data_IF_331238898035
#
_entry.id   IF_331238898035
#
_cell.length_a   1.000
_cell.length_b   1.000
_cell.length_c   1.000
_cell.angle_alpha   90.00
_cell.angle_beta   90.00
_cell.angle_gamma   90.00
#
_symmetry.space_group_name_H-M   'P 1'
#
loop_
_entity.id
_entity.type
_entity.pdbx_description
1 polymer ?
#
# COMPACT_ATOMS: atom_id res chain seq x y z
N UNK A 1 47.80 -36.00 34.42
CA UNK A 1 45.96 -36.56 34.81
C UNK A 1 44.82 -35.27 34.66
N UNK A 2 44.55 -35.21 33.52
CA UNK A 2 43.56 -33.78 33.35
C UNK A 2 42.37 -34.26 33.40
N UNK A 3 41.27 -33.89 33.93
CA UNK A 3 39.83 -33.71 34.00
C UNK A 3 39.24 -33.22 33.19
N UNK A 4 38.06 -33.48 32.11
CA UNK A 4 37.57 -32.51 31.32
C UNK A 4 35.99 -32.28 32.40
N UNK A 5 35.69 -30.97 32.80
CA UNK A 5 34.27 -30.49 33.28
C UNK A 5 33.82 -30.50 31.86
N UNK A 6 32.76 -31.07 32.42
CA UNK A 6 31.53 -31.67 31.80
C UNK A 6 30.38 -30.17 32.21
N UNK A 7 30.44 -29.31 31.26
CA UNK A 7 29.63 -27.94 30.92
C UNK A 7 28.47 -28.27 29.92
N UNK A 8 27.63 -28.84 29.94
CA UNK A 8 26.16 -29.18 28.68
C UNK A 8 25.26 -29.43 29.75
N UNK A 9 24.65 -29.10 30.37
CA UNK A 9 22.67 -29.34 30.53
C UNK A 9 22.44 -28.51 31.43
N UNK A 10 22.00 -27.11 31.25
CA UNK A 10 21.22 -26.41 31.76
C UNK A 10 20.74 -25.01 31.28
N UNK A 11 20.24 -25.28 29.89
CA UNK A 11 19.90 -24.34 29.50
C UNK A 11 18.59 -24.62 28.03
N UNK A 12 17.99 -25.79 28.43
CA UNK A 12 16.48 -25.82 27.63
C UNK A 12 15.34 -25.89 27.99
N UNK A 13 14.95 -25.08 29.56
CA UNK A 13 14.26 -24.96 30.28
C UNK A 13 13.44 -23.71 30.01
N UNK A 14 13.81 -22.31 29.86
CA UNK A 14 13.07 -21.44 29.53
C UNK A 14 12.07 -21.06 28.89
N UNK A 15 12.39 -21.80 27.41
CA UNK A 15 11.39 -20.84 26.73
C UNK A 15 10.21 -21.23 26.22
N UNK A 16 9.64 -22.19 27.35
CA UNK A 16 7.92 -22.73 26.92
C UNK A 16 7.00 -21.86 27.94
N UNK A 17 7.01 -20.43 28.06
CA UNK A 17 5.71 -20.40 29.31
C UNK A 17 6.02 -18.58 29.21
N UNK A 18 6.12 -18.19 27.98
CA UNK A 18 5.79 -16.72 27.65
C UNK A 18 4.19 -16.85 26.82
N UNK A 19 3.20 -16.26 27.16
CA UNK A 19 1.96 -15.92 26.82
C UNK A 19 2.32 -15.66 25.23
N UNK A 20 1.95 -16.42 24.52
CA UNK A 20 2.11 -15.81 22.78
C UNK A 20 1.33 -14.45 23.13
N UNK A 21 2.56 -12.96 22.38
CA UNK A 21 1.83 -11.87 22.73
C UNK A 21 0.43 -12.01 21.66
N UNK A 22 -0.73 -11.88 22.09
CA UNK A 22 -1.63 -11.76 20.98
C UNK A 22 -2.12 -10.27 21.00
N UNK A 23 -1.65 -9.58 19.87
CA UNK A 23 -1.77 -8.29 19.44
C UNK A 23 -3.10 -7.70 18.93
N UNK A 24 -3.63 -7.16 20.27
CA UNK A 24 -5.20 -6.85 19.63
C UNK A 24 -5.53 -5.68 18.45
N UNK A 25 -4.55 -5.59 17.86
CA UNK A 25 -4.73 -5.03 16.56
C UNK A 25 -4.69 -6.17 15.39
N UNK A 26 -4.48 -6.89 15.70
CA UNK A 26 -4.46 -8.29 14.62
C UNK A 26 -5.57 -8.61 14.28
N UNK A 27 -6.55 -8.17 14.89
CA UNK A 27 -8.08 -8.20 14.52
C UNK A 27 -8.66 -7.07 13.15
N UNK A 28 -8.27 -7.08 12.26
CA UNK A 28 -8.75 -6.20 11.56
C UNK A 28 -10.17 -5.63 11.01
N UNK A 29 -10.54 -4.91 10.90
CA UNK A 29 -11.95 -4.48 10.46
C UNK A 29 -12.51 -5.88 9.46
N UNK A 30 -14.21 -6.20 9.56
CA UNK A 30 -14.34 -6.72 8.33
C UNK A 30 -14.47 -6.23 7.05
N UNK A 31 -13.72 -7.03 5.96
CA UNK A 31 -13.21 -6.30 4.81
C UNK A 31 -14.30 -5.06 4.53
N UNK A 32 -15.54 -5.29 4.05
CA UNK A 32 -16.50 -4.04 3.86
C UNK A 32 -16.12 -3.12 4.41
N UNK A 33 -15.90 -2.90 5.80
CA UNK A 33 -15.94 -2.09 6.95
C UNK A 33 -14.30 -1.09 6.68
N UNK A 34 -13.48 -1.83 6.37
CA UNK A 34 -11.87 -1.64 5.86
C UNK A 34 -12.17 -1.12 4.37
N UNK A 35 -12.91 -1.72 3.32
CA UNK A 35 -12.99 -0.79 2.07
C UNK A 35 -13.71 0.63 2.37
N UNK A 36 -14.86 0.87 3.50
CA UNK A 36 -14.91 1.87 3.59
C UNK A 36 -13.92 3.15 4.44
N UNK A 37 -13.20 2.75 5.13
CA UNK A 37 -12.24 3.09 5.96
C UNK A 37 -11.12 3.83 4.34
N UNK A 38 -10.95 2.50 3.93
CA UNK A 38 -10.20 3.04 2.48
C UNK A 38 -10.77 4.17 1.82
N UNK A 39 -12.05 4.28 1.37
CA UNK A 39 -12.48 5.07 0.60
C UNK A 39 -13.12 6.64 1.39
N UNK A 40 -13.19 6.54 2.98
CA UNK A 40 -12.96 7.79 3.71
C UNK A 40 -11.58 8.65 3.69
N UNK A 41 -10.41 7.72 3.49
CA UNK A 41 -9.13 8.26 3.11
C UNK A 41 -9.23 8.91 1.91
N UNK A 42 -9.31 8.56 1.07
CA UNK A 42 -9.21 8.64 -0.01
C UNK A 42 -9.88 10.08 -0.57
N UNK A 43 -11.60 10.39 0.08
CA UNK A 43 -11.92 11.56 0.19
C UNK A 43 -10.80 12.47 1.10
N UNK A 44 -9.51 12.74 1.26
CA UNK A 44 -9.41 13.22 1.91
C UNK A 44 -8.15 13.80 1.93
N UNK A 45 -6.97 14.30 2.46
CA UNK A 45 -5.94 14.26 2.51
C UNK A 45 -4.86 12.73 3.03
N UNK A 46 -4.12 12.67 1.73
CA UNK A 46 -3.62 11.35 2.29
C UNK A 46 -2.22 11.13 1.44
N UNK A 47 -1.87 10.20 2.19
CA UNK A 47 -0.27 9.54 1.62
C UNK A 47 -0.70 8.25 1.11
N UNK A 48 -0.19 7.79 0.03
CA UNK A 48 -0.58 6.56 -1.07
C UNK A 48 0.97 6.09 -0.94
N UNK A 49 1.59 4.71 -0.67
CA UNK A 49 2.26 4.05 -1.21
C UNK A 49 1.87 2.67 -1.98
N UNK A 50 2.35 2.42 -3.14
CA UNK A 50 2.05 1.31 -4.03
C UNK A 50 3.60 0.28 -3.66
N UNK A 51 2.80 -1.21 -3.36
CA UNK A 51 3.81 -2.20 -3.15
C UNK A 51 3.63 -3.22 -4.40
N UNK A 52 4.69 -3.50 -5.50
CA UNK A 52 4.40 -4.23 -6.69
C UNK A 52 5.85 -5.56 -6.24
N UNK A 53 5.69 -6.89 -6.94
CA UNK A 53 6.55 -7.64 -6.74
C UNK A 53 7.76 -7.78 -7.83
N UNK A 54 8.93 -7.49 -7.50
CA UNK A 54 9.94 -7.41 -8.48
C UNK A 54 10.17 -9.37 -9.15
N UNK A 55 11.12 -9.76 -9.96
CA UNK A 55 11.16 -10.79 -10.41
C UNK A 55 11.74 -11.90 -9.65
N UNK A 56 12.56 -11.27 -8.84
CA UNK A 56 12.97 -12.22 -7.34
C UNK A 56 11.97 -12.52 -6.12
N UNK A 57 10.95 -11.78 -6.12
CA UNK A 57 10.13 -11.56 -5.21
C UNK A 57 10.38 -10.80 -4.30
N UNK A 58 10.89 -9.83 -4.16
CA UNK A 58 11.15 -8.51 -3.23
C UNK A 58 10.48 -7.40 -3.72
N UNK A 59 9.74 -7.02 -2.41
CA UNK A 59 8.63 -5.98 -2.72
C UNK A 59 9.46 -4.63 -3.05
N UNK A 60 8.82 -3.80 -4.67
CA UNK A 60 9.34 -2.86 -5.09
C UNK A 60 8.08 -1.84 -4.48
N UNK A 61 8.43 -0.91 -3.69
CA UNK A 61 7.75 0.67 -3.25
C UNK A 61 7.73 1.56 -3.95
N UNK A 62 6.67 2.39 -4.11
CA UNK A 62 6.18 3.99 -4.36
C UNK A 62 5.37 5.14 -3.90
N UNK A 63 5.68 6.14 -3.55
CA UNK A 63 4.85 7.36 -3.33
C UNK A 63 4.32 7.29 -4.81
N UNK A 64 2.58 7.23 -4.67
CA UNK A 64 2.18 7.53 -5.68
C UNK A 64 1.02 8.75 -5.50
N UNK A 65 0.66 9.63 -6.22
CA UNK A 65 -0.42 10.25 -6.30
C UNK A 65 -1.91 9.20 -6.58
N UNK A 66 -2.93 9.16 -6.67
CA UNK A 66 -4.20 8.46 -6.61
C UNK A 66 -5.35 9.18 -6.54
N UNK A 67 -6.53 8.50 -6.98
CA UNK A 67 -7.77 8.85 -7.14
C UNK A 67 -8.76 8.05 -7.25
N UNK A 68 -9.98 8.12 -6.68
CA UNK A 68 -11.23 7.23 -6.16
C UNK A 68 -12.08 7.16 -7.98
N UNK A 69 -12.26 6.53 -8.38
CA UNK A 69 -13.19 5.98 -9.25
C UNK A 69 -14.27 5.07 -9.64
N UNK A 70 -15.09 5.45 -8.74
CA UNK A 70 -16.31 4.36 -8.30
C UNK A 70 -15.45 3.66 -6.58
N UNK A 71 -15.82 2.51 -7.67
CA UNK A 71 -15.02 1.21 -6.51
C UNK A 71 -13.73 1.09 -6.68
N UNK A 72 -13.28 1.34 -8.11
CA UNK A 72 -11.29 1.46 -8.03
C UNK A 72 -10.61 2.49 -7.73
N UNK A 73 -9.60 2.49 -8.07
CA UNK A 73 -8.52 3.58 -7.44
C UNK A 73 -7.69 3.75 -8.96
N UNK A 74 -7.17 4.86 -8.67
CA UNK A 74 -6.72 5.46 -10.24
C UNK A 74 -5.45 5.67 -10.09
N UNK A 75 -4.10 5.85 -10.38
CA UNK A 75 -3.18 6.25 -11.07
C UNK A 75 -2.51 6.70 -11.79
N UNK A 76 -1.35 7.72 -12.02
CA UNK A 76 -0.47 8.02 -13.18
C UNK A 76 0.94 7.45 -13.41
N UNK A 77 1.36 6.69 -14.20
CA UNK A 77 2.52 6.34 -14.29
C UNK A 77 2.92 6.66 -15.79
N UNK A 78 4.38 6.22 -15.88
CA UNK A 78 5.25 6.24 -17.12
C UNK A 78 5.64 4.19 -17.47
N UNK A 79 5.44 4.07 -18.84
CA UNK A 79 5.53 2.69 -18.81
C UNK A 79 7.24 2.56 -19.01
N UNK A 80 7.64 1.08 -18.91
CA UNK A 80 9.02 1.15 -18.56
C UNK A 80 9.40 1.48 -16.89
N UNK A 81 9.26 2.45 -16.49
CA UNK A 81 9.46 1.89 -14.55
C UNK A 81 9.23 0.92 -14.44
N UNK A 82 10.11 0.28 -13.27
CA UNK A 82 10.13 -0.98 -12.32
C UNK A 82 8.69 -1.09 -11.94
N UNK A 83 7.92 -0.21 -11.56
CA UNK A 83 6.50 -0.94 -10.80
C UNK A 83 5.48 -0.78 -12.21
N UNK A 84 6.02 -0.45 -13.20
CA UNK A 84 4.84 -0.84 -14.08
C UNK A 84 5.59 -2.50 -15.15
N UNK A 85 6.81 -2.31 -15.11
CA UNK A 85 7.24 -3.66 -15.57
C UNK A 85 6.55 -4.89 -14.71
N UNK A 86 6.67 -4.77 -13.64
CA UNK A 86 6.32 -5.13 -12.40
C UNK A 86 4.60 -5.69 -12.57
N UNK A 87 4.11 -5.00 -12.94
CA UNK A 87 2.89 -5.20 -13.10
C UNK A 87 2.19 -5.46 -14.19
N UNK A 88 2.74 -5.32 -14.87
CA UNK A 88 2.48 -6.13 -16.23
C UNK A 88 2.82 -7.70 -16.42
N UNK A 89 3.60 -8.26 -15.53
CA UNK A 89 4.20 -9.61 -15.69
C UNK A 89 3.45 -10.06 -14.30
N UNK A 90 2.80 -9.41 -13.29
CA UNK A 90 2.23 -9.79 -11.65
C UNK A 90 0.66 -8.63 -11.80
N UNK A 91 -0.16 -8.60 -11.77
CA UNK A 91 -1.33 -7.39 -12.00
C UNK A 91 -1.35 -7.11 -10.41
N UNK A 92 -0.63 -8.51 -9.27
CA UNK A 92 -1.38 -8.00 -7.89
C UNK A 92 -0.60 -6.74 -7.81
N UNK A 93 -1.44 -5.83 -6.74
CA UNK A 93 -0.83 -4.80 -5.98
C UNK A 93 -1.64 -4.88 -4.82
N UNK A 94 -0.65 -4.00 -3.61
CA UNK A 94 -0.98 -3.74 -2.60
C UNK A 94 -1.00 -2.23 -2.15
N UNK A 95 -1.71 -1.16 -2.05
CA UNK A 95 -1.71 0.05 -1.82
C UNK A 95 -1.84 -0.04 -0.07
N UNK A 96 -1.08 0.98 0.78
CA UNK A 96 -1.12 1.63 1.37
C UNK A 96 -1.71 2.77 1.74
N UNK A 97 -2.98 2.72 2.12
CA UNK A 97 -3.63 4.54 2.20
C UNK A 97 -3.36 5.41 3.88
N UNK A 98 -2.76 5.84 3.59
CA UNK A 98 -2.58 6.59 5.10
C UNK A 98 -3.25 8.35 4.96
N UNK A 99 -4.53 8.24 5.90
CA UNK A 99 -5.10 9.65 6.55
C UNK A 99 -3.40 10.54 6.60
N UNK A 100 -3.83 12.08 6.49
CA UNK A 100 -2.66 12.91 6.84
C UNK A 100 -3.84 13.86 7.70
N UNK A 101 -5.14 13.59 7.62
CA UNK A 101 -6.24 14.17 8.75
C UNK A 101 -5.42 14.01 10.15
N UNK A 102 -5.07 15.33 11.15
CA UNK A 102 -4.89 14.61 12.24
C UNK A 102 -5.89 13.58 13.23
N UNK A 103 -5.55 13.23 13.76
CA UNK A 103 -6.84 12.59 14.71
C UNK A 103 -5.88 12.15 16.15
N UNK A 104 -6.79 12.24 17.28
CA UNK A 104 -5.90 11.77 18.54
C UNK A 104 -5.78 10.41 18.78
N UNK A 105 -5.98 9.59 17.66
CA UNK A 105 -5.29 7.98 17.91
C UNK A 105 -4.49 7.84 16.88
N UNK A 106 -3.81 8.69 16.22
CA UNK A 106 -3.11 9.12 14.87
C UNK A 106 -3.76 9.01 13.68
N UNK A 107 -3.14 8.40 12.96
CA UNK A 107 -3.80 9.04 11.08
C UNK A 107 -4.30 7.68 10.91
N UNK A 108 -5.59 7.52 10.50
CA UNK A 108 -6.13 6.11 10.02
C UNK A 108 -5.69 6.04 8.53
N UNK A 109 -5.09 4.02 8.65
CA UNK A 109 -4.33 3.96 7.37
C UNK A 109 -5.53 2.48 6.98
N UNK A 110 -5.69 2.45 6.04
CA UNK A 110 -5.82 0.90 5.30
C UNK A 110 -4.96 0.50 4.40
N UNK A 111 -4.71 -1.14 4.37
CA UNK A 111 -4.10 -1.96 3.22
C UNK A 111 -5.13 -2.17 2.18
N UNK A 112 -4.93 -1.94 0.66
CA UNK A 112 -5.81 -2.68 -0.04
C UNK A 112 -5.03 -3.29 -0.84
N UNK A 113 -5.66 -4.70 -0.78
CA UNK A 113 -4.55 -5.51 -2.31
C UNK A 113 -6.37 -5.74 -3.11
N UNK A 114 -5.42 -5.87 -4.74
CA UNK A 114 -6.00 -5.89 -6.12
C UNK A 114 -5.24 -6.35 -7.07
N UNK A 115 -5.99 -6.31 -8.11
CA UNK A 115 -5.54 -6.44 -9.63
C UNK A 115 -5.07 -5.11 -10.16
N UNK A 116 -4.01 -5.05 -11.02
CA UNK A 116 -4.07 -3.60 -11.95
C UNK A 116 -4.83 -4.30 -13.58
N UNK A 117 -5.03 -2.86 -14.04
CA UNK A 117 -5.13 -3.01 -15.31
C UNK A 117 -4.90 -1.66 -15.72
N UNK A 118 -3.69 -1.50 -17.09
CA UNK A 118 -3.11 -0.49 -17.48
C UNK A 118 -3.82 0.07 -18.94
N UNK A 119 -4.21 1.36 -18.97
CA UNK A 119 -4.48 1.35 -20.24
C UNK A 119 -3.77 2.79 -20.88
N UNK A 120 -3.15 3.17 -21.49
CA UNK A 120 -2.41 4.18 -22.63
C UNK A 120 -3.64 5.68 -22.47
N UNK A 121 -2.89 6.67 -21.80
CA UNK A 121 -3.20 8.25 -21.87
C UNK A 121 -2.13 9.29 -22.69
N UNK A 122 -2.32 8.69 -23.87
CA UNK A 122 -1.05 9.24 -25.26
C UNK A 122 -1.30 10.64 -24.59
N UNK A 123 -2.56 11.46 -24.92
CA UNK A 123 -2.60 12.78 -24.39
C UNK A 123 -2.03 13.59 -23.47
N UNK A 124 -2.09 12.48 -22.19
CA UNK A 124 -1.24 12.62 -20.95
C UNK A 124 -2.72 13.63 -20.24
N UNK A 125 -3.53 13.43 -20.56
CA UNK A 125 -5.05 14.27 -20.10
C UNK A 125 -5.15 13.65 -18.47
N UNK A 126 -5.36 12.55 -18.49
CA UNK A 126 -5.37 12.22 -16.79
C UNK A 126 -3.90 12.22 -15.91
N UNK A 127 -2.77 12.03 -16.58
CA UNK A 127 -2.12 13.05 -15.73
C UNK A 127 -1.91 14.28 -15.22
N UNK A 128 -2.13 15.28 -16.56
CA UNK A 128 -2.64 16.43 -16.24
C UNK A 128 -4.18 16.57 -15.07
N UNK A 129 -4.92 15.99 -14.88
CA UNK A 129 -5.76 15.64 -14.35
C UNK A 129 -5.29 15.47 -12.85
N UNK A 130 -4.50 14.80 -12.56
CA UNK A 130 -3.53 14.07 -11.41
C UNK A 130 -3.07 15.45 -10.23
N UNK A 131 -2.62 16.44 -11.58
CA UNK A 131 -1.52 17.59 -11.26
C UNK A 131 -2.85 18.53 -10.63
N UNK A 132 -3.98 18.02 -11.27
CA UNK A 132 -5.13 19.19 -10.54
C UNK A 132 -5.50 19.23 -9.58
N UNK A 133 -5.70 18.10 -9.25
CA UNK A 133 -5.98 17.46 -7.75
C UNK A 133 -4.95 17.71 -6.91
N UNK A 134 -3.48 17.11 -6.98
CA UNK A 134 -2.89 16.83 -5.93
C UNK A 134 -1.71 18.05 -6.01
N UNK A 135 -1.33 18.37 -6.96
CA UNK A 135 -0.37 19.93 -6.85
C UNK A 135 -1.29 20.96 -7.30
N UNK A 136 -2.76 21.44 -7.01
CA UNK A 136 -2.46 23.21 -6.94
C UNK A 136 -2.85 23.21 -8.40
N UNK A 137 -3.49 22.68 -9.50
CA UNK A 137 -3.43 23.01 -10.76
C UNK A 137 -1.82 23.18 -11.78
N UNK A 138 -0.74 22.70 -11.22
CA UNK A 138 0.68 23.10 -11.62
C UNK A 138 0.96 22.31 -12.78
N UNK A 139 1.01 22.71 -13.97
CA UNK A 139 1.46 21.84 -15.33
C UNK A 139 2.86 20.89 -15.10
N UNK A 140 2.35 19.71 -15.42
CA UNK A 140 3.36 18.54 -15.30
C UNK A 140 4.85 19.35 -16.13
N UNK A 141 5.98 18.76 -15.33
CA UNK A 141 7.05 19.34 -16.04
C UNK A 141 7.28 18.09 -17.42
N UNK A 142 7.81 18.88 -18.46
CA UNK A 142 8.02 17.72 -19.74
C UNK A 142 8.98 16.72 -19.32
N UNK A 143 8.28 15.48 -20.49
CA UNK A 143 8.98 14.10 -20.18
C UNK A 143 8.96 13.60 -21.50
N UNK A 144 9.87 14.53 -22.64
CA UNK A 144 10.00 13.96 -23.72
C UNK A 144 10.30 12.40 -24.03
N UNK A 145 9.35 11.58 -24.86
CA UNK A 145 9.32 10.44 -24.99
C UNK A 145 8.89 8.91 -24.19
N UNK A 146 8.22 10.40 -23.13
CA UNK A 146 7.62 9.37 -21.92
C UNK A 146 6.24 8.95 -22.46
N UNK A 147 5.89 7.65 -22.23
CA UNK A 147 4.61 7.06 -22.70
C UNK A 147 4.13 6.92 -21.23
N UNK A 148 2.81 7.72 -21.23
CA UNK A 148 1.92 7.95 -19.94
C UNK A 148 0.81 6.58 -20.00
N UNK A 149 0.79 6.31 -19.15
CA UNK A 149 -0.23 4.93 -18.80
C UNK A 149 -1.13 5.29 -17.12
N UNK A 150 -2.68 5.18 -17.50
CA UNK A 150 -3.94 4.96 -16.43
C UNK A 150 -3.01 3.90 -15.75
N UNK A 151 -3.13 3.65 -14.58
CA UNK A 151 -3.52 2.10 -13.65
C UNK A 151 -4.41 2.22 -13.26
N UNK A 152 -5.37 0.91 -13.58
CA UNK A 152 -6.80 0.97 -12.45
C UNK A 152 -6.73 0.19 -11.52
N UNK A 153 -6.48 0.19 -10.32
CA UNK A 153 -6.62 -0.80 -9.25
C UNK A 153 -7.79 -1.18 -9.43
N UNK A 154 -8.03 -2.47 -9.16
CA UNK A 154 -9.50 -2.78 -8.82
C UNK A 154 -9.35 -4.05 -7.23
N UNK A 155 -10.18 -2.91 -6.23
CA UNK A 155 -9.85 -3.65 -4.82
C UNK A 155 -10.82 -5.30 -4.88
N UNK A 156 -9.56 -5.69 -4.26
CA UNK A 156 -10.39 -7.35 -4.20
C UNK A 156 -10.45 -7.82 -2.54
N UNK A 157 -9.58 -7.14 -1.66
CA UNK A 157 -9.69 -7.18 -0.04
C UNK A 157 -8.93 -6.01 0.62
N UNK A 158 -9.47 -5.58 1.61
CA UNK A 158 -8.81 -4.13 2.45
C UNK A 158 -8.39 -5.19 3.84
N UNK A 159 -7.91 -4.63 4.66
CA UNK A 159 -7.05 -3.97 5.96
C UNK A 159 -7.15 -3.08 6.32
N UNK A 160 -8.11 -2.83 7.34
CA UNK A 160 -7.84 -1.33 8.24
C UNK A 160 -7.67 -1.99 9.99
N UNK A 161 -6.53 -1.34 10.81
CA UNK A 161 -6.86 -1.78 11.72
C UNK A 161 -8.07 -1.42 13.17
N UNK A 162 -7.89 -2.12 13.91
CA UNK A 162 -9.24 -1.50 14.81
C UNK A 162 -8.72 -0.92 16.27
N UNK A 163 -9.55 0.55 16.82
CA UNK A 163 -10.59 0.91 16.34
C UNK A 163 -10.41 2.39 15.48
N UNK A 164 -10.90 2.21 14.24
CA UNK A 164 -11.31 3.80 13.54
C UNK A 164 -12.52 3.80 13.11
N UNK A 165 -13.06 3.97 14.74
CA UNK A 165 -14.83 4.56 14.79
C UNK A 165 -14.57 6.00 14.60
N UNK A 166 -15.41 6.29 13.45
CA UNK A 166 -15.86 7.86 12.97
C UNK A 166 -17.06 7.12 14.04
N UNK A 167 -17.21 8.40 14.85
CA UNK A 167 -18.34 8.48 15.49
C UNK A 167 -18.94 9.76 14.75
#
# INVERSE_FOLDING_TARGET
MTTPHNHAAADSALADSAPAFEDPLSKGLPAHRALQVARQILGGPHLSVLATANADGSAQMSVIFVKPDGDDILFSTIEGRRKTTNMSRDPRVTLLLQSLTPSATGGAYATVHGTVELTDDPDSTFHQEMYDLHMGGATPPPEPGAHRVIVRVRPQRAYAPFPYSSE
#
